data_IF_832077328766
#
_entry.id   IF_832077328766
#
_cell.length_a   1.000
_cell.length_b   1.000
_cell.length_c   1.000
_cell.angle_alpha   90.00
_cell.angle_beta   90.00
_cell.angle_gamma   90.00
#
_symmetry.space_group_name_H-M   'P 1'
#
loop_
_entity.id
_entity.type
_entity.pdbx_description
1 polymer ?
#
# COMPACT_ATOMS: atom_id res chain seq x y z
N UNK A 1 5.22 0.57 16.37
CA UNK A 1 6.56 -0.65 17.37
C UNK A 1 7.45 -0.84 15.90
N UNK A 2 7.02 -0.70 14.86
CA UNK A 2 7.69 -0.96 13.57
C UNK A 2 8.90 0.51 13.10
N UNK A 3 7.70 1.37 13.11
CA UNK A 3 7.98 3.11 12.62
C UNK A 3 8.93 3.52 14.14
N UNK A 4 9.09 2.82 15.02
CA UNK A 4 9.97 3.29 16.37
C UNK A 4 11.70 2.76 16.24
N UNK A 5 11.60 1.18 15.50
CA UNK A 5 13.11 0.93 15.14
C UNK A 5 13.55 1.30 13.94
N UNK A 6 14.92 1.53 14.19
CA UNK A 6 15.29 2.53 13.26
C UNK A 6 15.93 1.99 11.76
N UNK A 7 14.91 1.22 11.31
CA UNK A 7 15.09 0.29 9.88
C UNK A 7 14.52 1.77 8.93
N UNK A 8 14.62 2.75 9.11
CA UNK A 8 14.20 3.81 7.58
C UNK A 8 12.63 3.58 7.24
N UNK A 9 11.49 3.13 8.19
CA UNK A 9 10.38 3.31 7.41
C UNK A 9 9.97 4.78 8.08
N UNK A 10 10.38 5.35 8.00
CA UNK A 10 10.56 6.97 9.03
C UNK A 10 11.37 8.40 7.98
N UNK A 11 11.16 8.73 7.26
CA UNK A 11 12.03 9.95 6.60
C UNK A 11 12.39 11.13 7.35
N UNK A 12 11.49 10.89 8.21
CA UNK A 12 11.80 12.17 9.54
C UNK A 12 13.20 11.86 10.17
N UNK A 13 13.84 11.04 10.90
CA UNK A 13 14.85 10.59 11.36
C UNK A 13 15.96 9.93 10.03
N UNK A 14 17.24 9.98 10.19
CA UNK A 14 18.31 9.49 9.42
C UNK A 14 18.47 7.67 9.91
N UNK A 15 18.21 7.03 8.84
CA UNK A 15 18.29 5.94 8.93
C UNK A 15 19.07 5.22 7.78
N UNK A 16 19.25 3.69 8.14
CA UNK A 16 19.34 2.91 7.38
C UNK A 16 18.57 2.27 6.50
N UNK A 17 18.62 2.55 5.19
CA UNK A 17 17.37 1.86 3.75
C UNK A 17 16.86 0.34 4.24
N UNK A 18 16.32 -0.08 5.43
CA UNK A 18 16.30 -1.69 5.56
C UNK A 18 14.52 -1.84 4.99
N UNK A 19 13.66 -1.07 5.82
CA UNK A 19 12.15 -1.14 5.15
C UNK A 19 11.41 -2.56 5.66
N UNK A 20 12.26 -3.73 5.90
CA UNK A 20 11.51 -4.82 6.01
C UNK A 20 10.72 -5.18 7.35
N UNK A 21 9.67 -5.88 7.10
CA UNK A 21 8.71 -6.58 8.30
C UNK A 21 9.25 -7.59 8.44
N UNK A 22 9.15 -8.21 7.83
CA UNK A 22 10.08 -9.58 8.16
C UNK A 22 11.62 -9.77 7.79
N UNK A 23 12.42 -9.69 9.08
CA UNK A 23 13.86 -9.67 8.71
C UNK A 23 14.62 -10.88 7.99
N UNK A 24 13.83 -11.90 8.10
CA UNK A 24 14.18 -12.93 6.94
C UNK A 24 14.37 -13.12 5.62
N UNK A 25 13.45 -11.46 5.03
CA UNK A 25 13.25 -11.21 3.98
C UNK A 25 14.35 -11.13 3.10
N UNK A 26 14.87 -11.00 2.05
CA UNK A 26 16.11 -10.91 1.43
C UNK A 26 16.11 -9.80 0.70
N UNK A 27 15.07 -8.73 0.64
CA UNK A 27 15.11 -7.35 -0.38
C UNK A 27 15.02 -6.41 0.92
N UNK A 28 15.54 -5.15 0.67
CA UNK A 28 15.91 -4.25 1.41
C UNK A 28 15.13 -2.83 0.44
N UNK A 29 14.84 -1.79 1.09
CA UNK A 29 14.88 -0.79 0.55
C UNK A 29 16.19 -0.15 -0.17
N UNK A 30 17.13 -0.47 0.47
CA UNK A 30 18.53 -0.57 0.02
C UNK A 30 18.34 -1.20 -1.18
N UNK A 31 18.27 -2.20 -1.58
CA UNK A 31 18.70 -3.02 -2.77
C UNK A 31 17.38 -2.36 -3.62
N UNK A 32 16.23 -2.23 -3.51
CA UNK A 32 15.64 -1.33 -4.31
C UNK A 32 15.74 0.14 -5.17
N UNK A 33 16.48 0.63 -4.17
CA UNK A 33 16.72 1.92 -4.99
C UNK A 33 18.47 1.75 -5.25
N UNK A 34 19.52 1.11 -5.32
CA UNK A 34 20.29 0.39 -6.14
C UNK A 34 20.49 -0.24 -6.77
N UNK A 35 19.39 -1.23 -7.50
CA UNK A 35 19.70 -2.63 -7.69
C UNK A 35 18.78 -2.59 -9.10
N UNK A 36 17.93 -1.89 -8.64
CA UNK A 36 16.25 -1.88 -9.91
C UNK A 36 16.37 -0.83 -11.38
N UNK A 37 15.88 -1.80 -11.80
CA UNK A 37 16.07 -0.81 -13.20
C UNK A 37 15.41 0.49 -13.22
N UNK A 38 15.76 1.44 -14.19
CA UNK A 38 15.12 3.26 -13.98
C UNK A 38 13.40 2.57 -14.04
N UNK A 39 13.19 1.64 -14.96
CA UNK A 39 11.80 1.24 -15.36
C UNK A 39 11.03 0.53 -14.15
N UNK A 40 11.46 -0.09 -13.61
CA UNK A 40 11.04 -1.12 -12.56
C UNK A 40 10.94 0.24 -11.07
N UNK A 41 11.62 0.90 -11.10
CA UNK A 41 11.64 2.44 -9.73
C UNK A 41 10.90 3.17 -10.55
N UNK A 42 10.35 3.97 -11.92
CA UNK A 42 9.34 4.45 -12.01
C UNK A 42 7.83 3.88 -12.32
N UNK A 43 8.32 2.34 -12.42
CA UNK A 43 6.63 2.37 -12.53
C UNK A 43 6.17 2.22 -10.70
N UNK A 44 7.52 1.37 -10.00
CA UNK A 44 6.83 0.99 -8.38
C UNK A 44 6.61 2.50 -8.00
N UNK A 45 7.31 3.66 -8.13
CA UNK A 45 6.87 5.12 -7.59
C UNK A 45 5.50 5.41 -8.37
N UNK A 46 5.29 5.55 -9.41
CA UNK A 46 4.07 5.24 -10.26
C UNK A 46 2.81 4.73 -9.82
N UNK A 47 2.87 3.23 -9.23
CA UNK A 47 1.60 2.76 -9.10
C UNK A 47 1.53 2.25 -7.30
N UNK A 48 2.73 2.40 -6.59
CA UNK A 48 2.46 2.03 -5.99
C UNK A 48 2.37 3.75 -5.19
N UNK A 49 3.18 4.47 -5.18
CA UNK A 49 3.20 5.75 -4.97
C UNK A 49 2.40 6.87 -5.20
N UNK A 50 1.92 6.86 -6.04
CA UNK A 50 0.85 7.27 -7.20
C UNK A 50 1.69 8.91 -7.39
N UNK A 51 2.92 9.03 -7.56
CA UNK A 51 3.87 10.08 -7.53
C UNK A 51 4.01 10.21 -8.93
N UNK A 52 3.27 11.49 -9.33
CA UNK A 52 3.57 12.05 -10.65
C UNK A 52 4.62 12.52 -11.36
N UNK A 53 5.39 12.76 -10.67
CA UNK A 53 7.56 12.82 -11.22
C UNK A 53 7.65 11.67 -10.60
N UNK A 54 7.37 10.63 -10.97
CA UNK A 54 7.76 9.00 -10.77
C UNK A 54 9.24 9.04 -11.49
N UNK A 55 9.39 9.25 -12.80
CA UNK A 55 10.05 8.74 -13.91
C UNK A 55 11.50 10.38 -13.51
N UNK A 56 11.45 11.59 -12.93
CA UNK A 56 12.04 12.17 -12.81
C UNK A 56 13.39 11.72 -11.46
N UNK A 57 12.57 11.56 -10.61
CA UNK A 57 13.01 10.71 -8.82
C UNK A 57 13.79 9.62 -9.62
N UNK A 58 12.95 8.38 -10.74
CA UNK A 58 13.74 7.26 -10.64
C UNK A 58 14.88 7.66 -11.65
N UNK A 59 14.91 8.51 -12.84
CA UNK A 59 16.24 8.65 -12.85
C UNK A 59 17.01 9.19 -12.38
N UNK A 60 17.17 10.27 -11.30
CA UNK A 60 17.86 10.33 -10.51
C UNK A 60 18.14 9.98 -9.45
N UNK A 61 17.53 8.80 -8.66
CA UNK A 61 18.14 7.92 -8.55
C UNK A 61 19.47 7.37 -9.34
N UNK A 62 19.04 6.41 -10.29
CA UNK A 62 19.77 5.71 -11.10
C UNK A 62 20.91 6.63 -11.38
N UNK A 63 20.57 7.99 -11.61
CA UNK A 63 22.38 8.46 -11.75
C UNK A 63 23.15 8.37 -10.43
N UNK A 64 22.67 9.18 -9.60
CA UNK A 64 23.19 9.11 -8.45
C UNK A 64 24.13 7.87 -8.10
N UNK A 65 23.03 6.79 -7.53
CA UNK A 65 24.20 5.27 -7.46
C UNK A 65 25.23 4.50 -8.33
N UNK A 66 25.64 5.33 -9.46
CA UNK A 66 26.46 5.46 -10.41
C UNK A 66 27.77 5.90 -9.79
N UNK A 67 27.94 6.45 -9.21
CA UNK A 67 28.52 7.57 -8.29
C UNK A 67 28.89 7.17 -6.83
N UNK A 68 27.97 6.58 -6.64
CA UNK A 68 27.67 6.71 -4.61
C UNK A 68 26.45 6.20 -4.21
N UNK A 69 26.71 4.87 -3.48
CA UNK A 69 25.82 3.76 -3.15
C UNK A 69 24.58 4.63 -2.18
N UNK A 70 23.56 4.54 -2.48
CA UNK A 70 22.53 5.11 -1.53
C UNK A 70 22.02 4.17 -0.42
N UNK A 71 22.22 5.15 1.15
CA UNK A 71 22.28 4.05 2.05
C UNK A 71 21.32 4.68 3.04
N UNK A 72 21.08 5.92 3.51
CA UNK A 72 20.09 6.28 4.25
C UNK A 72 18.94 7.25 3.68
N UNK A 73 18.00 7.60 4.47
CA UNK A 73 16.77 7.79 4.44
C UNK A 73 16.91 9.34 4.00
N UNK A 74 17.92 9.73 4.87
CA UNK A 74 17.82 10.91 4.28
C UNK A 74 18.77 11.27 2.88
N UNK A 75 19.76 10.90 2.46
CA UNK A 75 20.42 10.69 1.15
C UNK A 75 19.52 10.46 0.43
N UNK A 76 17.93 9.27 0.41
CA UNK A 76 17.51 9.74 -0.64
C UNK A 76 15.91 10.78 -0.40
N UNK A 77 16.00 11.41 0.68
CA UNK A 77 15.23 12.54 0.29
C UNK A 77 16.12 13.48 -0.16
N UNK A 78 17.28 13.75 -0.01
CA UNK A 78 18.04 15.12 -0.99
C UNK A 78 17.59 14.83 -2.33
N UNK A 79 18.22 13.42 -2.66
CA UNK A 79 17.97 13.06 -4.17
C UNK A 79 16.69 13.20 -4.65
N UNK A 80 15.62 12.85 -3.79
CA UNK A 80 14.48 13.00 -4.15
C UNK A 80 13.88 14.80 -4.50
N UNK A 81 14.29 15.76 -3.42
CA UNK A 81 14.08 16.87 -3.64
C UNK A 81 15.03 17.71 -4.81
N UNK A 82 16.36 17.31 -5.04
CA UNK A 82 17.16 17.09 -6.12
C UNK A 82 16.73 16.93 -7.25
N UNK A 83 16.01 16.01 -7.50
CA UNK A 83 14.70 15.26 -8.90
C UNK A 83 13.85 16.48 -9.40
N UNK A 84 13.14 16.61 -7.87
CA UNK A 84 11.55 17.47 -8.50
C UNK A 84 11.87 18.99 -7.85
N UNK A 85 13.20 19.44 -7.70
CA UNK A 85 13.42 20.72 -6.94
C UNK A 85 12.53 21.16 -5.71
N UNK A 86 13.01 22.07 -5.12
CA UNK A 86 13.09 22.28 -3.52
C UNK A 86 11.16 22.91 -3.59
N UNK A 87 10.70 23.77 -4.48
CA UNK A 87 9.17 24.21 -4.61
C UNK A 87 8.48 23.22 -4.54
N UNK A 88 8.40 22.31 -5.33
CA UNK A 88 7.81 21.23 -5.55
C UNK A 88 7.92 20.31 -4.34
N UNK A 89 9.11 20.21 -3.99
CA UNK A 89 9.32 18.90 -2.36
C UNK A 89 8.35 19.43 -1.67
N UNK A 90 8.61 21.09 -0.72
CA UNK A 90 8.09 21.35 -0.06
C UNK A 90 6.22 21.46 -0.37
N UNK A 91 6.04 21.27 -1.58
CA UNK A 91 4.36 21.83 -1.57
C UNK A 91 4.00 20.50 -1.33
N UNK A 92 4.88 19.59 -1.76
CA UNK A 92 3.64 17.75 -1.88
C UNK A 92 4.41 16.89 -1.70
N UNK A 93 5.59 16.88 -1.02
CA UNK A 93 6.12 16.04 -0.03
C UNK A 93 5.93 14.55 -0.94
N UNK A 94 6.97 14.59 -1.92
CA UNK A 94 6.99 13.68 -2.40
C UNK A 94 7.47 12.51 -1.86
N UNK A 95 8.65 12.48 -1.12
CA UNK A 95 9.24 11.64 -0.41
C UNK A 95 7.98 10.54 0.49
N UNK A 96 7.09 11.35 1.01
CA UNK A 96 5.92 10.26 1.66
C UNK A 96 5.55 9.11 0.68
N UNK A 97 5.03 9.31 -0.58
CA UNK A 97 5.01 8.34 -1.79
C UNK A 97 5.49 7.60 -1.82
N UNK A 98 7.03 8.13 -2.09
CA UNK A 98 7.96 7.07 -2.27
C UNK A 98 8.51 6.51 -1.28
N UNK A 99 8.54 6.85 -0.06
CA UNK A 99 8.87 5.73 0.93
C UNK A 99 7.87 4.62 1.40
N UNK A 100 6.13 5.14 0.79
CA UNK A 100 5.26 4.22 0.83
C UNK A 100 5.13 3.10 0.01
N UNK A 101 5.98 3.83 -1.54
CA UNK A 101 6.24 2.32 -2.77
C UNK A 101 7.34 1.78 -2.61
N UNK A 102 8.37 2.21 -1.76
CA UNK A 102 9.16 1.06 -1.59
C UNK A 102 9.35 -0.13 -0.52
N UNK A 103 8.24 0.51 0.56
CA UNK A 103 7.69 -0.30 1.89
C UNK A 103 6.50 -1.16 1.13
N UNK A 104 6.13 -0.77 0.52
CA UNK A 104 5.33 -1.91 -0.44
C UNK A 104 5.88 -3.12 -1.29
N UNK A 105 6.69 -2.36 -2.13
CA UNK A 105 7.79 -3.39 -2.37
C UNK A 105 8.91 -4.50 -1.85
N UNK A 106 9.11 -3.89 -0.69
CA UNK A 106 9.85 -4.65 0.24
C UNK A 106 8.85 -5.83 0.70
N UNK A 107 7.78 -5.79 1.06
CA UNK A 107 7.24 -6.30 2.19
C UNK A 107 6.40 -6.61 1.39
N UNK A 108 5.93 -6.73 -0.09
CA UNK A 108 4.91 -7.49 -0.74
C UNK A 108 2.88 -7.32 -0.09
N UNK A 109 3.59 -5.89 0.77
CA UNK A 109 1.81 -5.57 0.79
C UNK A 109 0.88 -5.74 0.01
N UNK A 110 0.75 -5.64 -0.89
CA UNK A 110 -0.33 -5.22 -1.89
C UNK A 110 -0.86 -6.88 -2.32
N UNK A 111 -0.11 -7.49 -2.78
CA UNK A 111 0.25 -8.77 -3.23
C UNK A 111 -0.23 -9.49 -2.43
N UNK A 112 0.11 -9.27 -0.73
CA UNK A 112 -0.11 -10.45 0.35
C UNK A 112 -1.76 -10.08 0.65
N UNK A 113 -2.22 -8.84 0.80
CA UNK A 113 -3.71 -8.23 0.73
C UNK A 113 -4.29 -8.70 -0.33
N UNK A 114 -3.99 -9.35 -1.25
CA UNK A 114 -5.42 -9.83 -2.74
C UNK A 114 -5.26 -11.45 -2.08
N UNK A 115 -4.03 -12.01 -1.33
CA UNK A 115 -4.09 -13.68 -1.23
C UNK A 115 -4.82 -13.94 -0.63
N UNK A 116 -4.68 -12.76 1.16
CA UNK A 116 -5.58 -13.29 2.41
C UNK A 116 -6.81 -12.87 2.19
N UNK A 117 -7.19 -11.93 1.31
CA UNK A 117 -8.99 -11.66 1.66
C UNK A 117 -9.85 -13.18 0.84
N UNK A 118 -9.35 -13.55 0.19
CA UNK A 118 -10.44 -14.95 -0.40
C UNK A 118 -10.48 -15.90 0.50
N UNK A 119 -8.97 -15.57 1.08
CA UNK A 119 -8.66 -17.16 1.72
C UNK A 119 -9.87 -17.01 3.47
N UNK A 120 -9.84 -15.73 3.85
CA UNK A 120 -10.23 -15.16 4.92
C UNK A 120 -12.00 -15.14 4.82
N UNK A 121 -12.24 -14.86 3.70
CA UNK A 121 -13.80 -15.15 2.81
C UNK A 121 -13.76 -16.57 2.85
N UNK A 122 -13.27 -17.17 2.49
CA UNK A 122 -13.85 -18.54 2.63
C UNK A 122 -13.94 -19.55 4.27
N UNK A 123 -12.99 -18.54 4.94
CA UNK A 123 -12.47 -19.49 6.43
C UNK A 123 -14.58 -18.80 6.99
N UNK A 124 -14.76 -18.08 6.91
CA UNK A 124 -15.87 -17.44 7.65
C UNK A 124 -16.84 -18.54 8.12
N UNK A 125 -17.81 -18.61 8.72
CA UNK A 125 -18.49 -19.38 9.21
C UNK A 125 -19.61 -18.39 8.91
N UNK A 126 -20.99 -19.08 8.06
CA UNK A 126 -22.00 -18.27 8.57
C UNK A 126 -22.72 -17.34 9.83
N UNK A 127 -22.70 -15.94 8.93
CA UNK A 127 -23.08 -14.70 9.78
C UNK A 127 -21.75 -14.38 10.17
N UNK A 128 -20.62 -14.64 10.15
CA UNK A 128 -19.07 -14.51 10.99
C UNK A 128 -18.58 -13.15 9.96
N UNK A 129 -18.20 -12.44 10.38
CA UNK A 129 -17.84 -11.21 9.80
C UNK A 129 -16.28 -10.73 9.61
N UNK A 130 -16.24 -10.52 8.93
CA UNK A 130 -14.59 -10.18 8.50
C UNK A 130 -14.48 -8.74 8.26
N UNK A 131 -13.54 -7.89 9.71
CA UNK A 131 -13.14 -6.29 9.31
C UNK A 131 -12.12 -6.31 8.91
N UNK A 132 -11.91 -5.38 8.01
CA UNK A 132 -10.54 -4.83 7.12
C UNK A 132 -10.78 -3.02 7.31
N UNK A 133 -9.05 -2.87 8.08
CA UNK A 133 -8.70 -1.48 8.45
C UNK A 133 -7.87 -1.39 7.08
N UNK A 134 -8.05 -0.50 6.49
CA UNK A 134 -6.51 0.25 5.35
C UNK A 134 -6.20 1.34 6.06
N UNK A 135 -5.19 1.57 5.28
CA UNK A 135 -4.53 3.07 5.34
C UNK A 135 -4.17 4.03 4.78
N UNK A 136 -4.40 3.25 3.30
CA UNK A 136 -4.08 4.04 2.29
C UNK A 136 -4.93 3.39 0.52
N UNK A 137 -5.17 4.62 0.07
CA UNK A 137 -5.88 4.32 -1.58
C UNK A 137 -5.58 2.92 -2.27
N UNK A 138 -4.64 2.63 -1.76
CA UNK A 138 -4.29 1.41 -2.99
C UNK A 138 -4.96 -0.10 -2.13
N UNK A 139 -4.76 -0.35 -0.53
CA UNK A 139 -5.15 -1.11 0.26
C UNK A 139 -6.97 -1.35 -0.10
N UNK A 140 -7.45 -0.21 0.10
CA UNK A 140 -8.82 0.55 0.19
C UNK A 140 -9.26 -0.37 -1.11
N UNK A 141 -8.66 0.34 -2.03
CA UNK A 141 -8.89 0.06 -3.76
C UNK A 141 -9.14 -1.56 -3.67
N UNK A 142 -8.12 -2.39 -3.46
CA UNK A 142 -8.16 -3.96 -3.50
C UNK A 142 -9.53 -4.47 -2.42
N UNK A 143 -9.08 -4.17 -1.30
CA UNK A 143 -10.44 -4.62 -0.62
C UNK A 143 -11.84 -4.12 -0.77
N UNK A 144 -12.11 -3.45 -1.65
CA UNK A 144 -13.49 -2.47 -1.91
C UNK A 144 -13.30 -4.14 -3.38
N UNK A 145 -13.16 -3.92 -3.93
CA UNK A 145 -12.32 -4.88 -5.69
C UNK A 145 -12.74 -6.29 -5.10
N UNK A 146 -12.13 -6.80 -3.95
CA UNK A 146 -12.69 -8.63 -3.47
C UNK A 146 -14.13 -8.69 -2.93
N UNK A 147 -14.18 -7.37 -2.42
CA UNK A 147 -15.49 -7.42 -1.71
C UNK A 147 -16.24 -7.18 -2.38
N UNK A 148 -16.51 -6.44 -3.45
CA UNK A 148 -17.27 -6.32 -4.83
C UNK A 148 -17.81 -7.93 -5.23
N UNK A 149 -16.47 -8.26 -5.42
CA UNK A 149 -16.16 -9.99 -6.93
C UNK A 149 -17.29 -10.79 -5.50
N UNK A 150 -16.79 -10.66 -4.61
CA UNK A 150 -17.59 -11.74 -3.72
C UNK A 150 -19.36 -11.64 -3.09
N UNK A 151 -19.47 -10.44 -3.26
CA UNK A 151 -20.95 -10.18 -2.61
C UNK A 151 -21.92 -9.83 -4.30
N UNK A 152 -21.26 -10.02 -4.95
CA UNK A 152 -22.38 -9.85 -6.36
C UNK A 152 -22.34 -11.01 -7.40
N UNK A 153 -23.10 -11.45 -7.82
CA UNK A 153 -23.36 -12.22 -8.49
C UNK A 153 -22.33 -12.53 -10.07
N UNK A 154 -21.55 -13.29 -10.24
CA UNK A 154 -20.77 -13.36 -11.22
C UNK A 154 -21.74 -12.98 -12.69
N UNK A 155 -20.96 -11.92 -13.35
CA UNK A 155 -21.62 -11.53 -14.54
C UNK A 155 -22.20 -12.33 -15.49
N UNK A 156 -21.00 -13.48 -15.90
CA UNK A 156 -21.43 -14.32 -16.68
C UNK A 156 -23.04 -14.87 -16.38
N UNK A 157 -23.37 -15.13 -15.50
CA UNK A 157 -24.74 -16.13 -14.99
C UNK A 157 -25.41 -15.08 -14.59
N UNK A 158 -25.25 -13.62 -14.70
CA UNK A 158 -26.47 -12.50 -14.20
C UNK A 158 -27.52 -12.37 -15.17
N UNK A 159 -28.53 -12.93 -15.24
CA UNK A 159 -29.72 -13.10 -15.86
C UNK A 159 -30.57 -14.36 -16.49
N UNK A 160 -29.46 -15.62 -15.69
CA UNK A 160 -30.33 -16.94 -15.80
C UNK A 160 -31.31 -16.84 -14.92
N UNK A 161 -32.69 -17.92 -14.85
CA UNK A 161 -33.82 -18.01 -14.31
C UNK A 161 -32.99 -18.56 -12.94
N UNK A 162 -32.21 -19.39 -12.88
CA UNK A 162 -31.56 -19.94 -11.80
C UNK A 162 -30.09 -20.33 -12.05
N UNK A 163 -29.67 -19.23 -10.92
CA UNK A 163 -28.11 -19.44 -10.71
C UNK A 163 -27.88 -20.18 -9.97
N UNK A 164 -26.56 -20.91 -10.57
CA UNK A 164 -25.99 -21.85 -9.48
C UNK A 164 -25.44 -21.71 -8.39
N UNK A 165 -24.93 -22.35 -7.06
CA UNK A 165 -24.80 -22.10 -5.71
C UNK A 165 -23.52 -21.75 -6.13
N UNK A 166 -22.58 -22.21 -6.75
CA UNK A 166 -21.38 -21.83 -7.62
C UNK A 166 -20.84 -20.39 -7.90
N UNK A 167 -21.73 -19.79 -8.49
CA UNK A 167 -21.66 -18.49 -8.36
C UNK A 167 -22.60 -17.62 -7.71
N UNK A 168 -23.14 -17.77 -6.78
CA UNK A 168 -23.87 -16.84 -5.89
C UNK A 168 -22.82 -16.55 -4.21
N UNK A 169 -23.28 -15.18 -4.55
CA UNK A 169 -22.58 -14.11 -3.23
C UNK A 169 -22.13 -15.15 -1.97
N UNK A 170 -20.81 -14.85 -1.66
CA UNK A 170 -20.73 -15.82 -0.59
C UNK A 170 -20.84 -14.89 0.89
N UNK A 171 -21.01 -13.59 0.62
CA UNK A 171 -20.83 -12.57 1.52
C UNK A 171 -21.95 -11.02 0.86
N UNK A 172 -22.47 -10.70 2.10
CA UNK A 172 -23.07 -9.10 1.86
C UNK A 172 -22.19 -8.23 2.41
N UNK A 173 -22.29 -6.72 2.18
CA UNK A 173 -21.41 -5.93 2.20
C UNK A 173 -22.56 -5.32 4.04
N UNK A 174 -21.76 -5.22 5.12
CA UNK A 174 -22.39 -4.66 6.02
C UNK A 174 -22.44 -3.10 5.88
N UNK A 175 -21.20 -2.51 5.49
CA UNK A 175 -21.81 -0.77 4.70
C UNK A 175 -20.97 -0.82 3.64
N UNK A 176 -21.79 0.00 2.80
CA UNK A 176 -21.55 0.32 1.71
C UNK A 176 -20.35 1.36 1.36
N UNK A 177 -20.00 2.05 2.18
CA UNK A 177 -19.27 2.90 2.67
C UNK A 177 -18.01 2.67 3.65
N UNK A 178 -16.77 2.93 2.99
CA UNK A 178 -16.04 2.98 4.30
C UNK A 178 -16.76 3.67 5.68
N UNK A 179 -16.08 3.10 6.83
CA UNK A 179 -16.09 3.65 8.23
C UNK A 179 -14.65 4.96 8.24
N UNK A 180 -15.02 6.01 8.68
CA UNK A 180 -13.73 6.76 8.67
C UNK A 180 -13.52 6.84 10.43
N UNK A 181 -12.38 7.32 10.40
CA UNK A 181 -12.27 8.03 12.51
C UNK A 181 -13.28 9.28 12.66
N UNK A 182 -13.32 9.14 13.81
CA UNK A 182 -14.35 9.76 14.56
C UNK A 182 -13.46 10.84 14.61
N UNK A 183 -13.86 12.08 14.87
CA UNK A 183 -13.12 13.13 15.35
C UNK A 183 -12.52 13.27 16.47
N UNK A 184 -12.26 12.53 17.74
CA UNK A 184 -12.44 12.23 19.17
C UNK A 184 -10.93 11.38 18.67
N UNK A 185 -10.95 9.83 17.83
CA UNK A 185 -9.98 9.50 16.98
C UNK A 185 -9.13 10.18 16.59
N UNK A 186 -9.17 10.99 15.60
CA UNK A 186 -8.14 12.06 14.62
C UNK A 186 -7.95 13.10 15.91
N UNK A 187 -8.14 13.03 16.72
CA UNK A 187 -7.43 13.93 18.17
C UNK A 187 -6.14 13.53 18.73
N UNK A 188 -6.53 12.37 19.24
CA UNK A 188 -6.00 11.10 20.25
C UNK A 188 -4.98 10.61 19.46
N UNK A 189 -5.34 10.12 18.06
CA UNK A 189 -4.53 9.16 17.35
C UNK A 189 -4.28 9.82 15.66
N UNK A 190 -3.74 10.67 15.50
CA UNK A 190 -3.40 11.55 14.13
C UNK A 190 -2.58 10.77 13.11
N UNK A 191 -2.70 9.35 13.53
CA UNK A 191 -2.08 8.32 12.00
C UNK A 191 -2.90 7.50 11.65
N UNK A 192 -4.63 7.50 12.72
CA UNK A 192 -6.00 7.11 12.00
C UNK A 192 -6.50 7.89 11.18
N UNK A 193 -5.40 9.27 10.51
CA UNK A 193 -6.38 10.09 9.86
C UNK A 193 -6.67 9.21 8.04
N UNK A 194 -5.71 8.47 7.63
CA UNK A 194 -6.08 7.88 6.33
C UNK A 194 -6.86 6.28 6.64
N UNK A 195 -7.17 6.32 7.86
CA UNK A 195 -7.96 5.06 7.63
C UNK A 195 -9.21 5.02 7.67
N UNK A 196 -9.51 3.48 6.97
CA UNK A 196 -10.87 3.22 6.34
C UNK A 196 -11.17 1.36 6.62
N UNK A 197 -12.59 1.92 7.44
CA UNK A 197 -13.17 0.67 8.04
C UNK A 197 -14.17 0.01 7.31
N UNK A 198 -13.95 -1.24 6.67
CA UNK A 198 -14.98 -2.22 5.85
C UNK A 198 -15.43 -3.42 6.32
N UNK A 199 -16.50 -3.51 6.66
CA UNK A 199 -16.58 -5.06 7.00
C UNK A 199 -17.89 -5.63 5.83
N UNK A 200 -17.63 -7.25 5.98
CA UNK A 200 -18.41 -7.86 5.43
C UNK A 200 -19.61 -9.00 5.95
N UNK A 201 -19.78 -9.34 5.81
CA UNK A 201 -20.69 -10.79 6.43
C UNK A 201 -21.04 -12.30 5.96
N UNK A 202 -20.50 -13.38 5.98
CA UNK A 202 -20.84 -14.29 5.48
C UNK A 202 -22.40 -14.28 5.72
N UNK A 203 -22.82 -14.92 4.41
CA UNK A 203 -24.41 -15.52 4.19
C UNK A 203 -24.64 -16.38 4.60
#
# INVERSE_FOLDING_TARGET
PQLDENRGFSFMRDEILDMRMDRNSHITAQNIVNEYSYEKLKNIFYQYGEEKQSALIAKKIVEVRKTKQIKTTKELCDIICAAVGAKYYYKTHPERNIFQAIRIEVNEELTDLEKVLPDAISLLNPKGRLVVITFHSLEDRIVKQVFKKYSEVDKMVKGLPNIPSEYQPLIKLVNKKPILPSEQELKENTRSASAKLRIVERI
#
